data_IF_067362681578
#
_entry.id   IF_067362681578
#
_cell.length_a   1.000
_cell.length_b   1.000
_cell.length_c   1.000
_cell.angle_alpha   90.00
_cell.angle_beta   90.00
_cell.angle_gamma   90.00
#
_symmetry.space_group_name_H-M   'P 1'
#
loop_
_entity.id
_entity.type
_entity.pdbx_description
1 polymer ?
#
# COMPACT_ATOMS: atom_id res chain seq x y z
N UNK A 1 -17.03 -0.06 -5.16
CA UNK A 1 -15.24 0.66 -4.67
C UNK A 1 -14.93 0.62 -2.98
N UNK A 2 -13.94 -0.37 -2.81
CA UNK A 2 -13.92 -0.75 -1.03
C UNK A 2 -12.68 0.37 -0.38
N UNK A 3 -13.08 1.25 0.14
CA UNK A 3 -12.26 1.96 0.98
C UNK A 3 -10.91 1.09 1.77
N UNK A 4 -9.48 1.70 1.49
CA UNK A 4 -8.71 0.81 2.04
C UNK A 4 -7.19 1.86 2.18
N UNK A 5 -6.75 1.14 2.41
CA UNK A 5 -5.05 1.70 2.88
C UNK A 5 -3.46 0.88 2.59
N UNK A 6 -2.72 2.18 1.84
CA UNK A 6 -1.09 1.90 1.32
C UNK A 6 -0.40 1.70 3.13
N UNK A 7 0.09 0.58 2.74
CA UNK A 7 1.46 -0.02 4.15
C UNK A 7 2.38 0.25 3.11
N UNK A 8 3.17 1.61 4.14
CA UNK A 8 4.36 1.16 4.07
C UNK A 8 5.27 0.56 5.04
N UNK A 9 5.71 -0.37 4.26
CA UNK A 9 6.34 -1.94 4.98
C UNK A 9 8.00 -1.62 5.44
N UNK A 10 8.59 -0.52 5.18
CA UNK A 10 10.14 -0.12 5.00
C UNK A 10 10.67 1.42 6.38
N UNK A 11 11.43 0.62 6.93
CA UNK A 11 12.45 1.41 7.41
C UNK A 11 13.36 2.24 6.31
N UNK A 12 13.32 2.64 5.30
CA UNK A 12 14.39 3.30 5.10
C UNK A 12 15.06 2.16 3.70
N UNK A 13 14.03 1.24 3.59
CA UNK A 13 14.26 0.46 2.57
C UNK A 13 13.75 -0.03 0.84
N UNK A 14 13.82 -0.31 0.12
CA UNK A 14 13.21 -0.29 -1.09
C UNK A 14 12.24 -1.80 -1.09
N UNK A 15 10.90 -1.53 -1.00
CA UNK A 15 10.23 -2.38 -1.09
C UNK A 15 8.94 -1.91 -1.79
N UNK A 16 8.13 -2.61 -2.62
CA UNK A 16 6.94 -2.35 -3.91
C UNK A 16 5.83 -1.88 -2.47
N UNK A 17 4.85 -1.26 -2.47
CA UNK A 17 3.89 -1.04 -1.76
C UNK A 17 3.32 -2.19 -2.08
N UNK A 18 2.21 -2.22 -1.00
CA UNK A 18 0.73 -3.10 -0.78
C UNK A 18 -0.34 -2.35 -0.24
N UNK A 19 -1.19 -2.79 -0.84
CA UNK A 19 -2.97 -2.04 0.16
C UNK A 19 -3.38 -3.02 0.74
N UNK A 20 -3.81 -2.89 1.91
CA UNK A 20 -5.09 -3.77 2.67
C UNK A 20 -6.31 -2.77 2.81
N UNK A 21 -7.61 -3.57 2.86
CA UNK A 21 -9.18 -3.10 2.93
C UNK A 21 -8.80 -2.52 4.37
N UNK A 22 -10.08 -1.69 4.36
CA UNK A 22 -10.59 -0.88 5.73
C UNK A 22 -9.58 0.66 6.15
N UNK A 23 -10.01 0.89 7.24
CA UNK A 23 -9.26 2.46 8.23
C UNK A 23 -8.27 1.75 8.29
N UNK A 24 -7.05 2.63 8.58
CA UNK A 24 -5.32 2.37 9.37
C UNK A 24 -6.10 2.39 10.79
N UNK A 25 -5.74 0.77 11.48
CA UNK A 25 -5.78 0.40 12.42
C UNK A 25 -4.44 0.36 13.01
N UNK A 26 -4.28 0.30 14.44
CA UNK A 26 -3.55 0.12 15.27
C UNK A 26 -3.34 -1.02 16.13
N UNK A 27 -2.25 -1.47 16.78
CA UNK A 27 -2.10 -2.61 17.63
C UNK A 27 -2.39 -1.79 19.37
N UNK A 28 -2.52 -2.29 20.44
CA UNK A 28 -1.96 -1.72 21.71
C UNK A 28 -0.99 -1.20 21.78
N UNK A 29 0.21 -0.78 21.08
CA UNK A 29 1.59 -1.29 21.56
C UNK A 29 1.62 0.75 20.19
N UNK A 30 0.25 0.56 19.18
CA UNK A 30 0.69 2.05 18.49
C UNK A 30 1.05 1.68 16.86
N UNK A 31 1.22 0.47 17.23
CA UNK A 31 2.05 0.05 15.95
C UNK A 31 0.61 -0.93 14.58
N UNK A 32 1.05 0.09 13.51
CA UNK A 32 -0.01 -0.40 12.52
C UNK A 32 -0.24 -1.81 12.50
N UNK A 33 -1.76 -2.06 12.47
CA UNK A 33 -2.18 -3.61 12.62
C UNK A 33 -2.22 -4.05 10.91
N UNK A 34 -1.31 -4.92 10.38
CA UNK A 34 -0.97 -5.44 8.95
C UNK A 34 -1.74 -6.92 8.50
N UNK A 35 -2.97 -6.76 8.02
CA UNK A 35 -3.44 -8.28 7.31
C UNK A 35 -2.82 -8.77 6.36
N UNK A 36 -1.62 -9.83 6.74
CA UNK A 36 -0.51 -10.40 5.68
C UNK A 36 -1.52 -11.31 4.91
N UNK A 37 -2.62 -11.83 5.12
CA UNK A 37 -3.56 -12.78 3.96
C UNK A 37 -4.22 -11.68 3.12
N UNK A 38 -4.59 -10.22 3.72
CA UNK A 38 -4.95 -9.54 2.77
C UNK A 38 -4.44 -8.35 1.62
N UNK A 39 -2.71 -8.45 1.89
CA UNK A 39 -2.27 -7.83 1.28
C UNK A 39 -2.34 -7.89 0.17
N UNK A 40 -2.62 -6.77 -0.88
CA UNK A 40 -2.70 -6.93 -2.50
C UNK A 40 -1.29 -6.04 -2.77
N UNK A 41 -0.30 -6.35 -3.38
CA UNK A 41 1.20 -5.87 -4.49
C UNK A 41 0.07 -4.60 -4.57
N UNK A 42 0.84 -3.09 -5.16
CA UNK A 42 0.49 -2.05 -6.09
C UNK A 42 1.58 -2.01 -7.06
N UNK A 43 1.02 -2.22 -8.19
CA UNK A 43 1.78 -1.55 -9.35
C UNK A 43 1.22 -0.31 -10.28
N UNK A 44 2.66 0.49 -10.09
CA UNK A 44 2.71 1.86 -10.72
C UNK A 44 2.65 1.88 -12.13
N UNK A 45 2.13 2.53 -13.19
CA UNK A 45 2.73 2.81 -14.23
C UNK A 45 2.58 4.52 -14.52
N UNK A 46 4.04 4.35 -14.80
CA UNK A 46 4.19 6.08 -15.11
C UNK A 46 4.58 6.26 -17.13
N UNK A 47 3.65 7.45 -17.46
CA UNK A 47 3.98 8.03 -18.59
C UNK A 47 5.18 8.61 -18.84
N UNK A 48 5.79 7.90 -19.86
CA UNK A 48 7.17 8.41 -20.19
C UNK A 48 7.31 9.81 -20.38
N UNK A 49 6.10 10.69 -20.98
CA UNK A 49 6.18 11.72 -21.75
C UNK A 49 5.50 13.09 -20.33
N UNK A 50 5.01 12.42 -19.94
CA UNK A 50 4.37 13.69 -18.89
C UNK A 50 4.41 13.61 -17.62
N UNK A 51 4.59 12.23 -16.89
CA UNK A 51 4.96 12.27 -15.83
C UNK A 51 3.58 11.47 -15.01
N UNK A 52 2.88 11.22 -15.96
CA UNK A 52 1.30 10.99 -14.73
C UNK A 52 1.59 9.26 -14.58
N UNK A 53 1.03 9.38 -13.33
CA UNK A 53 1.62 8.19 -12.19
C UNK A 53 -0.13 7.39 -12.44
N UNK A 54 -0.37 6.08 -12.51
CA UNK A 54 -1.61 5.11 -11.97
C UNK A 54 -1.20 4.08 -11.08
N UNK A 55 -1.48 4.23 -9.97
CA UNK A 55 -1.96 2.76 -9.59
C UNK A 55 -2.70 1.68 -9.24
N UNK A 56 -2.23 0.31 -9.45
CA UNK A 56 -3.42 -0.53 -9.42
C UNK A 56 -2.73 -1.72 -8.78
N UNK A 57 -3.99 -2.69 -8.71
CA UNK A 57 -4.18 -3.59 -7.57
C UNK A 57 -3.53 -4.79 -8.50
N UNK A 58 -2.14 -5.45 -7.96
CA UNK A 58 -2.22 -6.57 -9.40
C UNK A 58 -3.25 -8.04 -7.94
#
# INVERSE_FOLDING_TARGET
>A
MTAGHVIDATYGGYVGPHWQPGAVAKNFFGALKVRKKELRPIVSHACDKCGFLEHYLT
#
